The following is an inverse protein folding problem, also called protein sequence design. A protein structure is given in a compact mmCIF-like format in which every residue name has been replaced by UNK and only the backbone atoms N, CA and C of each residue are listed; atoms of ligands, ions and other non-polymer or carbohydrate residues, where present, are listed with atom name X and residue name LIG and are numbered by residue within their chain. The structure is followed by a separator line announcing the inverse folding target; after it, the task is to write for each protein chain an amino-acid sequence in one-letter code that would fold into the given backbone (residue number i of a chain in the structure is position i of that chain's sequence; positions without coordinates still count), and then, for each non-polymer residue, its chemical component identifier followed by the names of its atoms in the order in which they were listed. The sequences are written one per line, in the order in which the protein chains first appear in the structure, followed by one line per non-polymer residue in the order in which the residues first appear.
data_IF_133912827141
#
_entry.id   IF_133912827141
#
_cell.length_a   1.000
_cell.length_b   1.000
_cell.length_c   1.000
_cell.angle_alpha   90.00
_cell.angle_beta   90.00
_cell.angle_gamma   90.00
#
_symmetry.space_group_name_H-M   'P 1'
#
loop_
_entity.id
_entity.type
_entity.pdbx_description
1 polymer ?
#
# COMPACT_ATOMS: atom_id res chain seq x y z
N UNK A 1 37.15 57.02 5.39
CA UNK A 1 37.71 56.05 5.17
C UNK A 1 36.91 54.72 5.56
N UNK A 2 35.85 53.99 5.46
CA UNK A 2 35.03 53.17 6.61
C UNK A 2 36.40 51.89 6.50
N UNK A 3 36.83 51.03 7.52
CA UNK A 3 37.65 50.32 7.19
C UNK A 3 37.09 48.97 7.74
N UNK A 4 36.14 48.29 7.13
CA UNK A 4 34.99 46.86 6.99
C UNK A 4 36.01 46.33 7.87
N UNK A 5 35.84 45.73 8.76
CA UNK A 5 36.43 44.45 9.46
C UNK A 5 36.00 43.26 8.90
N UNK A 6 36.69 42.76 8.18
CA UNK A 6 36.55 41.53 7.04
C UNK A 6 36.39 40.30 8.01
N UNK A 7 37.32 40.65 9.60
CA UNK A 7 36.77 39.21 10.19
C UNK A 7 35.47 38.99 11.03
N UNK A 8 35.18 40.43 11.18
CA UNK A 8 33.29 40.31 11.78
C UNK A 8 32.48 39.46 10.48
N UNK A 9 32.51 40.41 9.36
CA UNK A 9 31.77 39.41 7.84
C UNK A 9 31.87 38.16 8.09
N UNK A 10 33.33 37.49 8.09
CA UNK A 10 33.71 35.99 7.59
C UNK A 10 33.09 35.27 9.26
N UNK A 11 33.15 35.87 10.27
CA UNK A 11 32.14 35.07 11.50
C UNK A 11 30.84 35.41 11.71
N UNK A 12 29.89 36.22 10.59
CA UNK A 12 28.84 36.50 10.62
C UNK A 12 28.50 35.51 9.16
N UNK A 13 29.30 35.26 7.99
CA UNK A 13 28.63 34.22 7.58
C UNK A 13 29.06 33.04 7.32
N UNK A 14 29.83 32.41 8.21
CA UNK A 14 29.62 30.99 9.07
C UNK A 14 29.22 30.91 9.69
N UNK A 15 28.11 31.79 10.62
CA UNK A 15 27.35 31.69 11.65
C UNK A 15 26.34 30.76 10.68
N UNK A 16 25.89 32.05 9.71
CA UNK A 16 24.81 31.47 8.50
C UNK A 16 24.28 30.60 7.85
N UNK A 17 26.12 30.06 7.69
CA UNK A 17 26.13 28.84 6.27
C UNK A 17 25.92 27.84 7.68
N UNK A 18 26.30 27.57 9.41
CA UNK A 18 26.20 26.80 9.91
C UNK A 18 24.58 26.30 10.13
N UNK A 19 23.52 27.79 10.36
CA UNK A 19 22.08 27.68 10.45
C UNK A 19 21.58 26.91 9.30
N UNK A 20 22.18 27.13 7.69
CA UNK A 20 21.41 26.65 6.89
C UNK A 20 21.84 25.50 7.15
N UNK A 21 23.03 24.66 6.89
CA UNK A 21 23.62 23.17 7.62
C UNK A 21 22.26 22.38 7.94
N UNK A 22 21.99 23.02 9.68
CA UNK A 22 21.45 22.83 10.86
C UNK A 22 19.97 22.14 9.77
N UNK A 23 19.79 23.40 9.06
CA UNK A 23 18.01 23.53 8.90
C UNK A 23 17.88 22.56 8.02
N UNK A 24 19.02 22.00 6.71
CA UNK A 24 18.72 21.12 5.27
C UNK A 24 18.86 19.72 6.48
N UNK A 25 20.05 19.81 7.16
CA UNK A 25 19.89 18.38 7.85
C UNK A 25 17.94 17.73 8.71
N UNK A 26 17.48 18.96 9.41
CA UNK A 26 16.43 18.67 9.87
C UNK A 26 14.84 18.68 8.85
N UNK A 27 15.67 19.42 7.81
CA UNK A 27 14.21 19.40 6.56
C UNK A 27 14.54 17.75 6.02
N UNK A 28 15.67 16.99 6.39
CA UNK A 28 15.52 15.61 6.39
C UNK A 28 14.10 15.21 6.78
N UNK A 29 13.04 15.82 7.08
CA UNK A 29 12.03 14.69 7.61
C UNK A 29 12.31 13.33 6.56
N UNK A 30 12.54 12.23 7.50
CA UNK A 30 12.00 11.13 6.58
C UNK A 30 10.79 11.05 6.38
N UNK A 31 10.28 11.06 5.19
CA UNK A 31 9.10 10.25 5.26
C UNK A 31 9.32 9.19 5.95
N UNK A 32 8.69 8.96 6.83
CA UNK A 32 8.26 7.95 7.28
C UNK A 32 7.51 7.01 6.17
N UNK A 33 8.17 6.13 5.34
CA UNK A 33 7.38 5.61 4.49
C UNK A 33 6.22 5.17 5.45
N UNK A 34 4.54 4.72 5.18
CA UNK A 34 3.66 4.31 6.11
C UNK A 34 4.16 3.01 6.16
N UNK A 35 4.23 2.69 7.01
CA UNK A 35 5.01 1.42 7.93
C UNK A 35 4.25 0.41 7.09
N UNK A 36 4.69 -0.35 6.39
CA UNK A 36 3.98 -1.13 5.18
C UNK A 36 3.43 -1.80 6.09
N UNK A 37 2.20 -2.08 5.99
CA UNK A 37 1.48 -3.01 7.19
C UNK A 37 1.24 -4.64 6.24
N UNK A 38 2.28 -5.23 7.19
CA UNK A 38 2.94 -6.62 6.81
C UNK A 38 2.08 -7.98 7.52
N UNK A 39 0.99 -8.53 6.86
CA UNK A 39 0.00 -9.34 7.49
C UNK A 39 0.88 -10.43 7.19
N UNK A 40 1.28 -11.14 8.89
CA UNK A 40 1.95 -12.07 9.18
C UNK A 40 0.93 -13.61 8.86
N UNK A 41 0.90 -14.17 8.41
CA UNK A 41 0.15 -15.55 7.96
C UNK A 41 0.45 -17.06 8.25
N UNK A 42 -0.39 -17.43 9.16
CA UNK A 42 -0.57 -18.45 9.93
C UNK A 42 -0.98 -19.87 9.34
N UNK A 43 -1.25 -20.95 9.42
CA UNK A 43 -1.75 -22.06 9.22
C UNK A 43 -3.20 -21.85 9.67
N UNK A 44 -3.62 -21.20 11.12
CA UNK A 44 -4.77 -20.97 11.29
C UNK A 44 -5.74 -20.16 10.28
N UNK A 45 -4.99 -19.36 9.51
CA UNK A 45 -5.41 -18.34 8.70
C UNK A 45 -5.79 -18.43 7.31
N UNK A 46 -5.34 -19.47 6.88
CA UNK A 46 -5.18 -20.28 5.27
C UNK A 46 -5.93 -21.80 5.62
N UNK A 47 -7.08 -22.14 4.29
CA UNK A 47 -7.10 -23.49 4.14
C UNK A 47 -6.61 -24.53 2.95
N UNK A 48 -5.74 -25.43 2.74
CA UNK A 48 -5.32 -25.97 1.52
C UNK A 48 -6.33 -26.43 0.52
N UNK A 49 -6.58 -26.03 -0.08
CA UNK A 49 -7.17 -27.12 -1.09
C UNK A 49 -6.50 -27.84 -1.17
N UNK A 50 -6.81 -29.46 -1.66
CA UNK A 50 -6.30 -30.35 -2.52
C UNK A 50 -6.30 -30.52 -3.65
N UNK A 51 -7.80 -29.88 -4.14
CA UNK A 51 -8.21 -30.22 -5.43
C UNK A 51 -7.32 -29.32 -6.36
N UNK A 52 -7.36 -27.91 -5.89
CA UNK A 52 -6.90 -26.70 -6.65
C UNK A 52 -5.22 -26.90 -6.50
N UNK A 53 -4.38 -27.31 -5.37
CA UNK A 53 -3.44 -27.13 -5.02
C UNK A 53 -2.87 -26.20 -4.28
N UNK A 54 -3.58 -25.07 -4.13
CA UNK A 54 -3.86 -23.70 -3.31
C UNK A 54 -3.85 -23.67 -2.35
N UNK A 55 -3.35 -22.37 -1.30
CA UNK A 55 -4.18 -22.34 0.02
C UNK A 55 -5.37 -21.06 -0.62
N UNK A 56 -6.47 -21.06 0.42
CA UNK A 56 -7.28 -19.89 0.57
C UNK A 56 -7.35 -19.49 1.75
N UNK A 57 -7.40 -18.17 2.20
CA UNK A 57 -7.92 -17.41 3.20
C UNK A 57 -9.22 -18.13 4.06
N UNK A 58 -8.87 -17.94 5.59
CA UNK A 58 -9.90 -18.18 6.03
C UNK A 58 -11.02 -16.78 5.66
N UNK A 59 -12.58 -16.63 6.13
CA UNK A 59 -13.47 -15.67 6.16
C UNK A 59 -12.66 -14.43 6.67
N UNK A 60 -12.26 -14.64 8.26
CA UNK A 60 -11.67 -13.63 8.79
C UNK A 60 -10.39 -13.32 8.35
N UNK A 61 -9.45 -13.83 7.74
CA UNK A 61 -8.01 -13.38 7.00
C UNK A 61 -8.66 -12.64 5.83
N UNK A 62 -9.64 -12.93 5.19
CA UNK A 62 -10.28 -11.88 4.10
C UNK A 62 -10.40 -10.85 4.23
N UNK A 63 -11.30 -11.17 4.99
CA UNK A 63 -12.12 -9.52 5.79
C UNK A 63 -10.70 -8.89 6.70
N UNK A 64 -9.68 -8.80 7.32
CA UNK A 64 -8.95 -8.23 7.15
C UNK A 64 -8.36 -7.60 5.82
N UNK A 65 -7.56 -8.52 5.29
CA UNK A 65 -7.58 -8.03 3.44
C UNK A 65 -8.26 -6.69 3.09
N UNK A 66 -9.80 -7.52 2.79
CA UNK A 66 -10.77 -6.45 2.02
C UNK A 66 -10.93 -5.04 3.28
N UNK A 67 -10.69 -4.84 4.38
CA UNK A 67 -10.64 -4.12 4.91
C UNK A 67 -9.14 -2.84 4.70
N UNK A 68 -7.97 -3.83 4.85
CA UNK A 68 -7.04 -2.87 4.39
C UNK A 68 -7.46 -2.11 2.84
N UNK A 69 -7.78 -2.92 1.96
CA UNK A 69 -7.90 -2.01 0.61
C UNK A 69 -8.89 -1.19 0.77
N UNK A 70 -10.29 -1.60 1.79
CA UNK A 70 -10.93 -0.11 1.86
C UNK A 70 -9.98 1.38 2.79
N UNK A 71 -9.30 0.81 3.33
CA UNK A 71 -8.86 1.89 4.76
C UNK A 71 -7.28 2.80 3.16
N UNK A 72 -6.93 1.83 2.37
CA UNK A 72 -5.89 2.20 1.59
C UNK A 72 -6.03 3.04 0.12
N UNK A 73 -7.23 2.43 -0.14
CA UNK A 73 -8.43 3.17 -1.25
C UNK A 73 -8.45 4.65 -1.33
N UNK A 74 -7.80 5.13 -2.48
CA UNK A 74 -8.06 6.94 -2.56
C UNK A 74 -8.81 6.84 -3.77
N UNK A 75 -9.46 7.92 -3.76
CA UNK A 75 -10.76 8.39 -4.60
C UNK A 75 -10.02 9.43 -5.22
N UNK A 76 -9.08 10.72 -5.00
CA UNK A 76 -8.36 11.31 -5.06
C UNK A 76 -7.38 10.68 -6.59
N UNK A 77 -6.62 9.22 -5.75
CA UNK A 77 -5.82 8.98 -6.89
C UNK A 77 -6.46 8.13 -8.64
N UNK A 78 -7.81 7.31 -8.30
CA UNK A 78 -9.20 6.88 -8.95
C UNK A 78 -8.67 8.19 -9.93
N UNK A 79 -8.38 9.59 -9.45
CA UNK A 79 -9.37 10.51 -10.33
C UNK A 79 -10.63 10.95 -10.85
N UNK A 80 -11.33 10.45 -9.55
CA UNK A 80 -12.58 10.69 -9.86
C UNK A 80 -13.32 11.34 -9.03
N UNK A 81 -13.23 12.77 -9.82
CA UNK A 81 -13.94 14.14 -9.33
C UNK A 81 -15.23 14.03 -9.72
N UNK A 82 -16.39 13.73 -8.26
CA UNK A 82 -17.80 13.65 -8.50
C UNK A 82 -18.49 14.53 -9.11
N UNK A 83 -19.46 13.92 -9.92
CA UNK A 83 -20.68 14.44 -10.48
C UNK A 83 -21.89 14.08 -9.97
N UNK A 84 -21.48 12.55 -9.76
CA UNK A 84 -22.54 11.34 -9.59
C UNK A 84 -22.46 10.65 -8.27
N UNK A 85 -23.37 9.62 -7.52
CA UNK A 85 -23.13 8.87 -6.24
C UNK A 85 -23.15 8.12 -7.25
N UNK A 86 -21.68 6.62 -6.80
CA UNK A 86 -21.40 5.76 -7.73
C UNK A 86 -21.78 4.73 -6.55
N UNK A 87 -21.87 3.51 -7.02
CA UNK A 87 -22.43 2.32 -5.88
C UNK A 87 -22.17 1.23 -7.28
N UNK A 88 -21.44 0.39 -6.44
CA UNK A 88 -21.04 -1.29 -6.98
C UNK A 88 -20.08 -2.57 -6.41
N UNK A 89 -19.61 -2.96 -7.15
CA UNK A 89 -18.66 -3.94 -6.82
C UNK A 89 -17.92 -4.42 -7.47
N UNK A 90 -16.56 -4.71 -7.41
CA UNK A 90 -15.22 -5.41 -8.16
C UNK A 90 -15.03 -6.76 -7.50
N UNK A 91 -14.84 -7.68 -8.19
CA UNK A 91 -14.50 -8.71 -7.92
C UNK A 91 -12.70 -8.89 -8.45
N UNK A 92 -11.71 -8.82 -7.35
CA UNK A 92 -10.54 -9.64 -8.33
C UNK A 92 -10.01 -10.45 -7.24
N UNK A 93 -9.58 -11.61 -8.35
CA UNK A 93 -8.75 -12.55 -7.75
C UNK A 93 -7.19 -12.29 -7.89
N UNK A 94 -6.27 -12.44 -6.51
CA UNK A 94 -5.15 -12.55 -6.15
C UNK A 94 -4.61 -14.02 -6.16
N UNK A 95 -3.20 -14.20 -6.90
CA UNK A 95 -2.29 -15.02 -6.62
C UNK A 95 -0.94 -14.79 -5.94
N UNK A 96 -1.27 -14.97 -4.79
CA UNK A 96 0.21 -14.30 -3.52
C UNK A 96 0.99 -15.65 -3.88
N UNK A 97 2.64 -15.58 -3.80
CA UNK A 97 3.49 -16.46 -3.99
C UNK A 97 3.61 -16.24 -2.03
N UNK A 98 3.69 -17.37 -1.32
CA UNK A 98 4.45 -17.20 0.02
C UNK A 98 5.68 -17.17 0.27
N UNK A 99 6.02 -18.21 -0.59
CA UNK A 99 7.47 -18.48 -0.34
C UNK A 99 8.57 -16.95 -0.68
N UNK A 100 8.09 -16.65 -2.07
CA UNK A 100 9.03 -15.66 -1.98
C UNK A 100 7.93 -14.07 -2.22
N UNK A 101 6.59 -14.08 -0.83
CA UNK A 101 6.19 -12.80 -0.51
C UNK A 101 6.31 -11.83 -1.70
N UNK A 102 5.66 -12.48 -2.61
CA UNK A 102 5.40 -11.82 -3.90
C UNK A 102 4.09 -11.87 -4.75
N UNK A 103 3.01 -11.41 -5.37
CA UNK A 103 2.32 -11.24 -5.93
C UNK A 103 2.78 -12.10 -7.47
N UNK A 104 2.04 -12.58 -8.03
CA UNK A 104 2.39 -14.02 -8.93
C UNK A 104 1.00 -13.53 -9.80
N UNK A 105 -0.37 -12.88 -9.86
CA UNK A 105 -1.23 -12.51 -10.31
C UNK A 105 -2.48 -12.02 -10.14
N UNK A 106 -2.94 -11.22 -10.46
CA UNK A 106 -4.09 -10.12 -10.42
C UNK A 106 -4.87 -10.22 -11.54
N UNK A 107 -6.52 -10.78 -11.25
CA UNK A 107 -7.52 -10.91 -12.00
C UNK A 107 -8.58 -9.86 -11.42
N UNK A 108 -8.91 -8.94 -12.52
CA UNK A 108 -10.13 -8.57 -12.24
C UNK A 108 -11.04 -9.49 -12.90
N UNK A 109 -11.93 -10.01 -12.21
CA UNK A 109 -13.14 -11.09 -12.61
C UNK A 109 -14.32 -10.31 -12.73
N UNK A 110 -14.69 -9.12 -12.05
CA UNK A 110 -15.70 -8.19 -12.18
C UNK A 110 -15.07 -6.97 -12.15
N UNK A 111 -15.33 -6.09 -12.86
CA UNK A 111 -14.79 -4.76 -13.07
C UNK A 111 -16.10 -3.81 -12.35
N UNK A 112 -15.11 -2.37 -12.28
CA UNK A 112 -16.24 -1.66 -11.28
C UNK A 112 -16.84 -0.87 -12.88
N UNK A 113 -16.32 -1.03 -13.99
CA UNK A 113 -16.75 -0.04 -15.58
C UNK A 113 -16.43 1.07 -14.97
N UNK A 114 -15.88 1.23 -14.57
CA UNK A 114 -14.61 2.43 -14.53
C UNK A 114 -12.93 2.31 -14.11
N UNK A 115 -11.96 2.37 -15.43
CA UNK A 115 -10.54 1.89 -15.41
C UNK A 115 -10.14 2.31 -14.41
N UNK A 116 -9.95 3.82 -13.85
CA UNK A 116 -9.31 4.26 -13.08
C UNK A 116 -9.70 3.92 -11.26
N UNK A 117 -10.72 3.28 -11.03
CA UNK A 117 -11.67 2.96 -9.91
C UNK A 117 -10.45 1.23 -9.89
N UNK A 118 -10.60 0.75 -11.17
CA UNK A 118 -10.27 -0.85 -11.15
C UNK A 118 -8.64 -0.60 -11.17
N UNK A 119 -8.39 0.76 -11.56
CA UNK A 119 -6.65 0.19 -11.39
C UNK A 119 -6.08 1.07 -10.05
N UNK A 120 -6.77 1.63 -9.44
CA UNK A 120 -6.93 2.35 -8.03
C UNK A 120 -6.76 0.92 -6.91
N UNK A 121 -7.57 -0.34 -7.00
CA UNK A 121 -7.88 -1.61 -6.37
C UNK A 121 -6.81 -1.87 -6.88
N UNK A 122 -6.75 -2.61 -8.56
CA UNK A 122 -4.85 -2.91 -8.60
C UNK A 122 -3.91 -2.45 -7.51
N UNK A 123 -3.73 -1.52 -7.34
CA UNK A 123 -2.36 -0.50 -6.79
C UNK A 123 -2.57 -1.03 -5.42
N UNK A 124 -3.46 -0.35 -4.63
CA UNK A 124 -4.26 -0.99 -3.20
C UNK A 124 -3.98 -2.45 -3.04
N UNK A 125 -4.09 -3.53 -4.07
CA UNK A 125 -3.65 -4.88 -3.97
C UNK A 125 -2.28 -5.05 -3.74
N UNK A 126 -1.53 -4.55 -5.09
CA UNK A 126 0.22 -4.54 -5.14
C UNK A 126 1.10 -3.90 -3.87
N UNK A 127 0.07 -3.41 -2.91
CA UNK A 127 0.96 -3.01 -2.23
C UNK A 127 0.78 -3.92 -0.45
N UNK A 128 -0.17 -5.01 -0.99
CA UNK A 128 0.02 -6.03 -0.18
C UNK A 128 1.22 -6.93 0.15
N UNK A 129 1.72 -7.09 1.44
CA UNK A 129 2.73 -7.84 1.60
C UNK A 129 2.06 -8.71 2.93
N UNK A 130 2.57 -10.24 2.73
CA UNK A 130 2.24 -11.13 3.45
C UNK A 130 3.85 -11.71 4.30
N UNK A 131 3.45 -11.97 5.27
CA UNK A 131 4.96 -12.58 5.64
C UNK A 131 4.75 -13.90 6.55
N UNK A 132 5.42 -14.92 5.80
CA UNK A 132 4.91 -16.33 5.92
C UNK A 132 5.40 -16.55 7.37
N UNK A 133 4.48 -17.30 7.88
CA UNK A 133 4.73 -18.16 9.35
C UNK A 133 4.29 -19.56 9.40
N UNK A 134 4.43 -20.00 7.53
CA UNK A 134 4.22 -21.34 7.65
C UNK A 134 5.15 -22.13 6.94
N UNK A 135 5.61 -23.11 7.95
CA UNK A 135 7.45 -23.39 7.80
C UNK A 135 6.74 -24.89 6.54
N UNK A 136 7.11 -24.55 5.41
CA UNK A 136 7.53 -25.46 4.53
C UNK A 136 8.38 -25.05 3.03
N UNK A 137 8.94 -26.85 2.47
CA UNK A 137 9.85 -25.60 1.29
C UNK A 137 9.21 -26.00 -0.23
N UNK A 138 7.81 -26.07 -0.16
CA UNK A 138 7.05 -26.46 -1.56
C UNK A 138 6.59 -25.00 -1.85
N UNK A 139 5.91 -24.92 -3.18
CA UNK A 139 5.15 -23.90 -3.87
C UNK A 139 4.02 -23.50 -3.32
N UNK A 140 3.96 -22.71 -2.44
CA UNK A 140 2.50 -22.11 -1.53
C UNK A 140 2.22 -20.90 -2.27
N UNK A 141 0.94 -21.37 -2.67
CA UNK A 141 0.33 -20.05 -3.83
C UNK A 141 -1.02 -20.05 -2.63
N UNK A 142 -0.77 -18.58 -2.41
CA UNK A 142 -2.40 -18.34 -1.77
C UNK A 142 -2.98 -17.80 -2.81
N UNK A 143 -4.46 -18.29 -2.73
CA UNK A 143 -5.49 -18.02 -3.90
C UNK A 143 -6.66 -16.99 -3.31
N UNK A 144 -6.76 -15.79 -3.70
CA UNK A 144 -8.01 -15.40 -2.51
C UNK A 144 -8.31 -14.12 -3.91
N UNK A 145 -10.28 -14.45 -3.73
CA UNK A 145 -10.88 -13.38 -4.32
C UNK A 145 -11.26 -12.25 -3.22
N UNK A 146 -10.78 -11.16 -3.55
CA UNK A 146 -11.34 -9.79 -2.66
C UNK A 146 -12.83 -9.52 -3.23
N UNK A 147 -13.50 -8.77 -2.57
CA UNK A 147 -15.38 -8.43 -3.25
C UNK A 147 -15.02 -7.27 -2.80
N UNK A 148 -14.68 -6.12 -3.64
CA UNK A 148 -14.73 -4.76 -2.57
C UNK A 148 -16.44 -4.14 -3.43
N UNK A 149 -16.62 -3.95 -2.26
CA UNK A 149 -18.41 -2.73 -2.26
C UNK A 149 -17.87 -1.24 -2.93
N UNK A 150 -18.21 -0.65 -3.13
CA UNK A 150 -17.90 0.83 -2.85
C UNK A 150 -18.98 1.94 -3.29
N UNK A 151 -19.09 2.46 -2.28
CA UNK A 151 -20.38 3.11 -2.06
C UNK A 151 -20.08 4.63 -1.92
N UNK A 152 -20.29 5.61 -2.87
CA UNK A 152 -20.32 7.22 -2.79
C UNK A 152 -21.04 7.35 -2.94
N UNK A 153 -21.56 8.62 -1.79
CA UNK A 153 -22.69 9.36 -1.87
C UNK A 153 -22.25 10.14 -1.73
N UNK A 154 -22.96 11.17 -2.88
CA UNK A 154 -22.78 12.61 -2.68
C UNK A 154 -22.91 13.55 -1.71
N UNK A 155 -22.42 13.48 -0.41
CA UNK A 155 -22.74 15.66 0.25
C UNK A 155 -22.63 16.54 -0.02
#
# INVERSE_FOLDING_TARGET
MIRINLNKIMRCLSHILLIWIILFLFSCRTTQLPKENSYTISPKDVHYNYITGVYSPTLSFRNQIEKYIYRNFSWNRAGYVYKNSIQGQSIIQVDYDLLNSNIKGIRILMSTNIASVDEELIYCVRKLHFVNAMKGNQNMVLRFLLRVRYNKIRN
#
